data_IF_409142490778
#
_entry.id   IF_409142490778
#
_cell.length_a   1.000
_cell.length_b   1.000
_cell.length_c   1.000
_cell.angle_alpha   90.00
_cell.angle_beta   90.00
_cell.angle_gamma   90.00
#
_symmetry.space_group_name_H-M   'P 1'
#
loop_
_entity.id
_entity.type
_entity.pdbx_description
1 polymer ?
#
# COMPACT_ATOMS: atom_id res chain seq x y z
N UNK A 1 -28.80 -1.41 -1.36
CA UNK A 1 -28.16 -2.25 -0.63
C UNK A 1 -27.69 -2.97 -1.43
N UNK A 2 -26.63 -3.14 -1.88
CA UNK A 2 -25.64 -3.69 -2.89
C UNK A 2 -24.44 -4.20 -1.39
N UNK A 3 -24.56 -5.42 -1.45
CA UNK A 3 -23.20 -5.76 -0.13
C UNK A 3 -22.35 -5.72 -0.57
N UNK A 4 -21.41 -4.81 -0.01
CA UNK A 4 -19.74 -5.00 0.30
C UNK A 4 -19.52 -6.59 0.48
N UNK A 5 -18.66 -6.95 -0.95
CA UNK A 5 -17.84 -8.20 -0.97
C UNK A 5 -16.72 -7.90 -0.04
N UNK A 6 -17.65 -8.66 1.32
CA UNK A 6 -17.14 -8.60 2.95
C UNK A 6 -15.35 -8.62 2.62
N UNK A 7 -14.70 -8.21 3.33
CA UNK A 7 -13.40 -8.25 2.71
C UNK A 7 -12.86 -9.78 3.30
N UNK A 8 -12.14 -10.35 2.57
CA UNK A 8 -11.74 -11.44 2.91
C UNK A 8 -10.80 -11.15 4.03
N UNK A 9 -10.41 -11.82 5.12
CA UNK A 9 -10.00 -11.65 6.18
C UNK A 9 -8.41 -11.96 6.02
N UNK A 10 -7.85 -11.54 6.55
CA UNK A 10 -6.03 -11.88 6.12
C UNK A 10 -5.39 -13.07 6.91
N UNK A 11 -4.86 -13.91 6.35
CA UNK A 11 -3.92 -14.78 7.23
C UNK A 11 -3.08 -13.80 7.47
N UNK A 12 -2.38 -13.85 9.09
CA UNK A 12 -2.04 -13.01 9.75
C UNK A 12 -0.93 -14.30 10.32
N UNK A 13 0.44 -14.44 10.42
CA UNK A 13 1.15 -15.15 11.57
C UNK A 13 1.42 -14.42 12.81
N UNK A 14 0.40 -15.30 13.75
CA UNK A 14 0.59 -14.65 15.39
C UNK A 14 1.89 -15.58 15.88
N UNK A 15 2.91 -14.73 16.18
CA UNK A 15 4.02 -15.14 16.59
C UNK A 15 4.23 -15.02 18.46
N UNK A 16 4.83 -16.36 18.81
CA UNK A 16 4.64 -16.56 20.10
C UNK A 16 5.59 -16.78 20.84
N UNK A 17 5.89 -17.00 22.06
CA UNK A 17 7.27 -17.56 22.59
C UNK A 17 7.02 -18.90 22.01
N UNK A 18 5.82 -19.37 22.05
CA UNK A 18 5.88 -21.31 21.80
C UNK A 18 6.00 -21.57 20.17
N UNK A 19 5.90 -20.30 19.45
CA UNK A 19 5.76 -20.87 17.76
C UNK A 19 5.17 -19.99 17.33
N UNK A 20 4.89 -20.00 15.87
CA UNK A 20 3.68 -18.95 14.88
C UNK A 20 2.63 -19.89 14.60
N UNK A 21 1.39 -19.32 14.63
CA UNK A 21 0.30 -19.76 14.66
C UNK A 21 -0.62 -18.98 13.32
N UNK A 22 -1.13 -19.58 12.32
CA UNK A 22 -2.33 -18.75 11.28
C UNK A 22 -3.25 -18.25 12.16
N UNK A 23 -3.61 -17.20 12.01
CA UNK A 23 -5.01 -16.55 12.90
C UNK A 23 -5.96 -15.77 11.72
N UNK A 24 -6.56 -15.43 11.76
CA UNK A 24 -7.68 -14.98 10.66
C UNK A 24 -8.32 -13.50 11.28
N UNK A 25 -7.37 -12.23 11.14
CA UNK A 25 -7.89 -11.35 11.60
C UNK A 25 -9.21 -10.55 10.49
N UNK A 26 -10.12 -10.69 11.36
CA UNK A 26 -11.51 -9.72 10.56
C UNK A 26 -11.29 -8.45 10.36
N UNK A 27 -10.60 -7.91 11.35
CA UNK A 27 -10.61 -6.40 11.39
C UNK A 27 -9.27 -5.89 9.78
N UNK A 28 -8.26 -6.54 9.54
CA UNK A 28 -7.77 -6.50 8.66
C UNK A 28 -7.48 -7.03 7.19
N UNK A 29 -8.03 -5.72 6.08
CA UNK A 29 -8.85 -6.52 4.92
C UNK A 29 -7.34 -7.41 4.46
N UNK A 30 -7.64 -7.80 3.16
CA UNK A 30 -6.83 -8.89 2.27
C UNK A 30 -5.58 -7.75 1.87
N UNK A 31 -4.72 -8.06 1.66
CA UNK A 31 -3.23 -8.04 1.49
C UNK A 31 -3.83 -7.27 -0.19
N UNK A 32 -3.68 -6.21 -0.32
CA UNK A 32 -3.87 -5.56 -2.29
C UNK A 32 -2.80 -4.76 -2.05
N UNK A 33 -1.71 -4.89 -1.54
CA UNK A 33 -0.39 -3.93 -2.02
C UNK A 33 0.23 -4.33 -3.20
N UNK A 34 1.27 -4.18 -3.66
CA UNK A 34 2.19 -4.77 -5.07
C UNK A 34 2.99 -5.22 -4.41
N UNK A 35 3.26 -6.55 -4.81
CA UNK A 35 4.76 -7.31 -4.81
C UNK A 35 5.78 -5.94 -5.33
N UNK A 36 6.66 -5.96 -4.66
CA UNK A 36 7.80 -5.11 -4.89
C UNK A 36 7.94 -5.94 -6.31
N UNK A 37 8.25 -4.59 -7.18
CA UNK A 37 8.67 -5.32 -8.09
C UNK A 37 10.52 -5.13 -8.30
N UNK A 38 10.81 -6.52 -8.04
CA UNK A 38 12.49 -6.75 -7.35
C UNK A 38 13.16 -5.69 -6.78
N UNK A 39 13.98 -6.10 -6.89
CA UNK A 39 14.98 -5.54 -5.35
C UNK A 39 15.71 -5.16 -6.68
N UNK A 40 15.63 -3.37 -6.67
CA UNK A 40 16.71 -2.17 -6.80
C UNK A 40 18.07 -2.52 -6.17
N UNK A 41 19.47 -2.98 -6.85
CA UNK A 41 20.95 -2.76 -6.65
C UNK A 41 20.78 -1.61 -5.29
N UNK A 42 21.88 -1.89 -4.25
CA UNK A 42 21.82 -0.73 -3.23
C UNK A 42 22.57 0.26 -4.39
N UNK A 43 21.85 1.97 -3.93
CA UNK A 43 23.25 2.48 -4.80
C UNK A 43 24.67 2.77 -3.67
N UNK A 44 25.14 3.39 -4.44
CA UNK A 44 26.62 3.86 -4.02
C UNK A 44 26.80 4.04 -2.77
N UNK A 45 27.81 3.87 -1.78
CA UNK A 45 28.17 4.23 -0.52
C UNK A 45 28.00 6.07 -1.04
N UNK A 46 27.44 6.62 -0.03
CA UNK A 46 28.09 8.14 0.11
C UNK A 46 29.20 8.45 0.27
N UNK A 47 30.06 9.01 -0.16
CA UNK A 47 31.56 9.82 0.10
C UNK A 47 31.58 10.11 1.77
N UNK A 48 32.16 9.32 2.56
CA UNK A 48 32.49 10.01 3.70
C UNK A 48 32.67 11.81 3.88
N UNK A 49 32.94 11.79 5.22
CA UNK A 49 32.91 13.48 5.85
C UNK A 49 31.54 13.69 6.95
N UNK A 50 33.09 13.71 8.14
CA UNK A 50 32.44 13.87 9.15
C UNK A 50 32.31 12.53 10.13
N UNK A 51 32.81 12.34 11.25
CA UNK A 51 33.19 11.13 12.19
C UNK A 51 31.61 10.16 12.11
N UNK A 52 31.06 9.35 11.07
CA UNK A 52 29.96 9.02 10.55
C UNK A 52 29.01 9.23 11.83
N UNK A 53 27.49 9.59 11.89
CA UNK A 53 26.91 9.45 13.18
C UNK A 53 26.27 7.95 13.32
N UNK A 54 26.36 7.36 14.13
CA UNK A 54 25.89 6.06 14.57
C UNK A 54 24.44 5.60 15.00
N UNK A 55 24.38 4.75 14.92
CA UNK A 55 23.31 4.47 16.12
C UNK A 55 23.13 4.69 17.35
N UNK A 56 24.61 3.49 18.10
CA UNK A 56 24.65 4.04 19.42
C UNK A 56 24.52 5.91 19.87
N UNK A 57 25.13 6.71 18.61
CA UNK A 57 25.28 8.14 18.72
C UNK A 57 23.93 8.62 19.02
N UNK A 58 23.25 8.53 17.86
CA UNK A 58 21.77 8.71 18.29
C UNK A 58 20.76 8.65 19.30
N UNK A 59 21.11 7.30 19.83
CA UNK A 59 20.67 7.57 21.51
C UNK A 59 21.34 8.00 22.12
N UNK A 60 22.45 8.20 22.15
CA UNK A 60 23.12 8.69 23.32
C UNK A 60 22.49 10.32 22.84
N UNK A 61 22.37 11.09 21.89
CA UNK A 61 22.40 12.36 21.77
C UNK A 61 20.46 12.37 22.33
N UNK A 62 19.57 11.60 21.91
CA UNK A 62 18.42 11.30 22.51
C UNK A 62 18.35 11.71 23.83
N UNK A 63 19.37 10.93 24.53
CA UNK A 63 19.19 10.88 26.00
C UNK A 63 19.85 12.11 26.75
N UNK A 64 20.64 12.75 25.73
CA UNK A 64 21.24 14.03 26.51
C UNK A 64 20.54 15.35 26.27
N UNK A 65 19.43 15.17 25.09
CA UNK A 65 18.58 16.08 24.90
C UNK A 65 17.09 15.90 25.61
N UNK A 66 17.10 15.08 26.21
CA UNK A 66 15.73 14.61 27.18
C UNK A 66 14.85 13.65 26.58
N UNK A 67 15.01 13.41 25.45
CA UNK A 67 13.93 13.14 24.56
C UNK A 67 13.52 11.60 25.05
N UNK A 68 14.39 10.69 25.54
CA UNK A 68 14.55 9.62 26.02
C UNK A 68 15.08 9.47 27.53
N UNK A 69 14.41 8.50 28.43
CA UNK A 69 14.91 8.32 29.77
C UNK A 69 16.42 6.82 29.54
N UNK A 70 17.14 7.20 30.94
CA UNK A 70 18.02 6.22 30.78
C UNK A 70 17.69 4.90 30.34
N UNK A 71 16.41 4.34 31.19
CA UNK A 71 16.23 2.82 30.66
C UNK A 71 15.65 2.22 29.35
N UNK A 72 15.38 3.33 28.64
CA UNK A 72 14.98 3.10 27.00
C UNK A 72 16.79 3.16 26.33
N UNK A 73 17.21 4.32 27.05
CA UNK A 73 18.80 4.58 26.41
C UNK A 73 19.32 3.36 26.59
N UNK A 74 19.29 2.49 27.75
CA UNK A 74 20.84 1.17 27.81
C UNK A 74 19.99 -0.20 27.35
N UNK A 75 18.54 0.27 27.58
CA UNK A 75 17.52 -0.87 26.40
C UNK A 75 18.16 -1.44 24.84
N UNK A 76 17.79 -0.43 24.60
CA UNK A 76 18.19 0.56 22.93
C UNK A 76 19.38 -0.05 22.82
N UNK A 77 20.14 0.59 23.17
CA UNK A 77 21.77 0.16 22.95
C UNK A 77 21.88 -1.10 23.46
N UNK A 78 21.44 -2.05 24.43
CA UNK A 78 21.75 -3.77 24.59
C UNK A 78 20.96 -4.44 23.22
N UNK A 79 19.47 -3.83 22.83
CA UNK A 79 18.44 -4.37 21.70
C UNK A 79 19.80 -4.36 20.32
N UNK A 80 20.13 -3.26 20.46
CA UNK A 80 20.98 -3.22 18.93
C UNK A 80 22.28 -4.17 19.08
N UNK A 81 23.26 -4.25 20.19
CA UNK A 81 24.34 -4.89 20.41
C UNK A 81 23.73 -6.48 20.50
N UNK A 82 22.52 -6.84 20.80
CA UNK A 82 21.75 -7.81 20.53
C UNK A 82 22.00 -8.30 19.23
N UNK A 83 20.83 -8.19 18.42
CA UNK A 83 20.66 -7.99 17.30
C UNK A 83 22.14 -7.80 16.51
N UNK A 84 22.88 -7.18 16.60
CA UNK A 84 24.41 -7.68 15.64
C UNK A 84 25.27 -9.18 16.34
N UNK A 85 24.77 -9.26 17.45
CA UNK A 85 25.54 -10.77 18.41
C UNK A 85 24.50 -11.70 17.19
N UNK A 86 23.19 -11.51 17.20
CA UNK A 86 22.29 -12.97 16.29
C UNK A 86 23.01 -12.40 14.77
N UNK A 87 22.79 -11.54 14.69
CA UNK A 87 23.32 -11.65 13.03
C UNK A 87 24.36 -12.26 12.15
N UNK A 88 25.88 -12.32 13.47
CA UNK A 88 26.68 -13.09 13.18
C UNK A 88 26.44 -14.73 13.48
N UNK A 89 25.67 -15.10 13.76
CA UNK A 89 25.21 -16.70 14.01
C UNK A 89 24.53 -17.19 13.21
N UNK A 90 23.63 -16.57 12.69
CA UNK A 90 22.60 -16.69 11.67
C UNK A 90 23.60 -16.98 10.29
N UNK A 91 22.73 -18.05 9.78
CA UNK A 91 23.67 -18.44 8.46
C UNK A 91 22.07 -17.90 6.82
N UNK A 92 22.71 -17.74 5.64
CA UNK A 92 22.29 -17.87 5.35
C UNK A 92 20.95 -16.64 4.78
N UNK A 93 19.57 -16.74 4.35
CA UNK A 93 18.80 -16.14 4.22
C UNK A 93 18.53 -15.22 5.82
N UNK A 94 18.82 -15.96 6.57
CA UNK A 94 17.88 -15.30 8.07
C UNK A 94 18.98 -14.22 8.35
N UNK A 95 20.96 -13.82 7.93
CA UNK A 95 21.80 -13.06 8.05
C UNK A 95 21.26 -12.16 7.31
N UNK A 96 20.87 -12.28 5.84
CA UNK A 96 21.17 -11.17 5.27
C UNK A 96 19.35 -10.35 5.52
N UNK A 97 18.23 -11.44 6.10
CA UNK A 97 17.14 -10.26 6.32
C UNK A 97 17.54 -9.61 7.90
N UNK A 98 17.90 -9.91 9.02
CA UNK A 98 18.19 -9.36 9.98
C UNK A 98 19.18 -8.30 9.85
N UNK A 99 20.33 -8.44 8.19
CA UNK A 99 21.41 -7.85 8.40
C UNK A 99 20.74 -6.59 7.73
N UNK A 100 19.83 -6.42 7.05
CA UNK A 100 19.30 -5.24 6.00
C UNK A 100 18.73 -4.40 7.07
N UNK A 101 17.88 -5.16 8.05
CA UNK A 101 17.17 -4.33 8.98
C UNK A 101 18.33 -3.56 9.62
N UNK A 102 19.50 -4.00 10.54
CA UNK A 102 20.64 -3.15 11.09
C UNK A 102 21.31 -2.41 9.72
N UNK A 103 21.36 -2.50 8.77
CA UNK A 103 21.98 -1.77 7.38
C UNK A 103 21.06 -0.11 7.38
N UNK A 104 20.00 -0.47 6.99
CA UNK A 104 18.96 0.54 7.18
C UNK A 104 18.71 1.51 8.41
N UNK A 105 18.88 0.94 9.60
CA UNK A 105 19.13 1.52 10.95
C UNK A 105 20.29 2.17 10.89
N UNK A 106 21.49 2.04 10.25
CA UNK A 106 22.26 2.39 10.32
C UNK A 106 22.80 3.64 9.46
N UNK A 107 22.34 3.52 8.38
CA UNK A 107 22.37 4.32 7.20
C UNK A 107 21.30 5.69 7.43
N UNK A 108 20.13 5.30 8.42
CA UNK A 108 19.44 6.29 9.41
C UNK A 108 20.20 7.24 9.83
N UNK A 109 21.12 6.50 10.59
CA UNK A 109 21.97 7.31 11.90
C UNK A 109 23.31 8.35 10.46
N UNK A 110 23.95 7.31 9.92
CA UNK A 110 25.07 8.10 8.84
C UNK A 110 23.91 9.25 8.64
N UNK A 111 22.83 9.25 7.53
CA UNK A 111 22.01 10.42 7.02
C UNK A 111 21.50 11.44 7.89
N UNK A 112 22.00 11.14 9.59
CA UNK A 112 21.58 12.10 10.48
C UNK A 112 20.15 12.25 10.68
N UNK A 113 19.09 10.98 10.00
CA UNK A 113 17.43 10.81 9.92
C UNK A 113 17.43 10.32 10.96
N UNK A 114 18.01 9.38 11.59
CA UNK A 114 17.13 8.90 13.26
C UNK A 114 17.80 10.00 14.56
N UNK A 115 16.54 10.41 13.79
CA UNK A 115 15.80 11.65 14.88
C UNK A 115 14.95 11.05 16.00
N UNK A 116 15.16 11.45 17.45
CA UNK A 116 14.61 10.74 19.17
C UNK A 116 12.98 10.09 18.24
N UNK A 117 12.25 10.81 17.50
CA UNK A 117 10.90 10.22 17.32
C UNK A 117 11.25 9.40 16.08
N UNK A 118 12.32 8.82 15.64
CA UNK A 118 12.29 7.47 14.78
C UNK A 118 13.12 6.26 15.35
N UNK A 119 13.17 6.61 16.65
CA UNK A 119 14.15 5.52 17.26
C UNK A 119 13.33 4.87 18.10
N UNK A 120 11.92 5.06 18.43
CA UNK A 120 10.81 3.71 18.91
C UNK A 120 10.40 2.73 17.91
N UNK A 121 9.90 3.21 16.75
CA UNK A 121 9.94 2.04 15.55
C UNK A 121 10.52 1.77 14.81
N UNK A 122 11.93 2.35 14.91
CA UNK A 122 13.06 1.32 14.33
C UNK A 122 13.46 0.42 15.06
N UNK A 123 13.65 0.47 16.46
CA UNK A 123 13.91 -0.14 17.36
C UNK A 123 13.21 -1.31 17.56
N UNK A 124 12.26 -0.98 17.43
CA UNK A 124 10.85 -2.17 17.65
C UNK A 124 10.88 -2.73 16.11
N UNK A 125 10.97 -2.50 14.89
CA UNK A 125 11.53 -3.63 13.77
C UNK A 125 13.03 -4.35 13.98
N UNK A 126 13.75 -3.59 14.63
CA UNK A 126 15.35 -4.26 14.94
C UNK A 126 14.55 -5.70 16.05
N UNK A 127 14.00 -5.24 16.94
CA UNK A 127 13.70 -5.97 18.12
C UNK A 127 12.89 -7.27 17.67
N UNK A 128 11.92 -7.33 17.12
CA UNK A 128 11.11 -8.04 16.21
C UNK A 128 11.64 -8.67 15.07
N UNK A 129 12.46 -8.08 14.42
CA UNK A 129 13.24 -9.08 13.26
C UNK A 129 14.41 -9.91 14.33
N UNK A 130 15.41 -9.01 15.40
CA UNK A 130 16.33 -10.21 15.81
C UNK A 130 15.54 -11.34 17.07
N UNK A 131 14.02 -11.56 17.11
CA UNK A 131 13.45 -12.22 17.65
C UNK A 131 12.63 -13.73 16.49
N UNK A 132 12.82 -12.95 15.38
CA UNK A 132 12.35 -13.77 14.92
C UNK A 132 13.09 -14.88 13.80
N UNK A 133 13.82 -14.23 13.38
CA UNK A 133 15.17 -14.70 12.61
C UNK A 133 15.96 -16.02 12.93
N UNK A 134 15.94 -15.75 14.59
CA UNK A 134 16.47 -16.37 15.57
C UNK A 134 16.14 -17.68 15.26
N UNK A 135 14.78 -18.23 15.07
CA UNK A 135 14.25 -19.51 15.39
C UNK A 135 12.80 -19.63 14.34
N UNK A 136 12.35 -18.47 14.39
CA UNK A 136 11.10 -18.82 13.70
C UNK A 136 11.02 -19.26 12.29
N UNK A 137 9.66 -20.05 11.76
CA UNK A 137 9.56 -20.41 10.22
C UNK A 137 10.21 -19.22 9.17
N UNK A 138 10.59 -19.44 8.14
CA UNK A 138 10.65 -18.23 7.32
C UNK A 138 9.32 -18.36 6.39
N UNK A 139 8.83 -16.94 6.31
CA UNK A 139 7.32 -16.59 5.98
C UNK A 139 7.00 -16.14 4.25
N UNK A 140 6.26 -16.88 3.61
CA UNK A 140 6.06 -16.35 2.72
C UNK A 140 6.28 -14.84 1.94
N UNK A 141 6.75 -14.69 1.23
CA UNK A 141 6.75 -12.59 0.54
C UNK A 141 5.21 -12.40 0.43
N UNK A 142 5.46 -11.27 1.50
CA UNK A 142 4.28 -10.13 1.67
C UNK A 142 3.39 -10.97 2.81
N UNK A 143 3.80 -11.93 3.61
CA UNK A 143 2.92 -12.33 5.18
C UNK A 143 3.20 -11.09 5.79
N UNK A 144 1.94 -11.23 6.68
CA UNK A 144 1.87 -10.29 7.50
C UNK A 144 1.45 -11.08 9.05
N UNK A 145 2.49 -10.30 10.01
CA UNK A 145 2.87 -10.73 11.37
C UNK A 145 2.75 -10.09 12.15
N UNK A 146 1.97 -10.22 13.70
CA UNK A 146 1.93 -9.73 14.84
C UNK A 146 2.48 -10.30 15.98
N UNK A 147 2.82 -9.91 17.14
CA UNK A 147 4.08 -10.13 17.80
C UNK A 147 3.19 -10.49 19.54
N UNK A 148 2.73 -11.48 20.38
CA UNK A 148 2.40 -11.46 21.37
C UNK A 148 0.66 -10.69 21.06
N UNK A 149 1.09 -10.07 22.53
CA UNK A 149 -0.21 -9.50 22.61
C UNK A 149 -0.44 -7.72 21.72
N UNK A 150 0.80 -7.75 20.94
CA UNK A 150 0.68 -5.98 20.06
C UNK A 150 -0.10 -5.97 19.12
N UNK A 151 -0.89 -4.81 19.29
CA UNK A 151 -1.75 -4.91 17.61
C UNK A 151 -0.73 -4.94 16.24
N UNK A 152 0.34 -4.33 16.54
CA UNK A 152 1.31 -4.13 15.25
C UNK A 152 1.62 -4.79 14.37
N UNK A 153 0.93 -4.72 13.18
CA UNK A 153 1.61 -5.53 12.10
C UNK A 153 2.71 -5.59 11.40
N UNK A 154 3.13 -6.10 11.09
CA UNK A 154 4.73 -6.25 10.50
C UNK A 154 4.30 -6.82 9.36
N UNK A 155 4.58 -6.61 8.07
CA UNK A 155 4.80 -7.18 6.91
C UNK A 155 6.49 -8.05 6.24
N UNK A 156 5.99 -9.21 5.90
CA UNK A 156 7.78 -9.46 5.47
C UNK A 156 7.73 -9.28 3.85
N UNK A 157 9.13 -8.30 3.68
CA UNK A 157 9.59 -7.66 2.63
C UNK A 157 10.79 -8.42 2.48
N UNK A 158 10.87 -10.01 1.40
CA UNK A 158 12.20 -9.98 0.56
C UNK A 158 13.10 -9.40 0.82
N UNK A 159 14.30 -9.76 1.15
CA UNK A 159 15.60 -8.45 1.05
C UNK A 159 14.99 -7.55 1.87
N UNK A 160 14.33 -6.96 2.65
CA UNK A 160 14.16 -5.88 3.42
C UNK A 160 13.91 -6.24 4.83
N UNK A 161 13.96 -7.94 5.33
CA UNK A 161 13.74 -8.33 6.68
C UNK A 161 11.61 -7.63 6.96
N UNK A 162 11.35 -8.06 8.41
CA UNK A 162 10.01 -7.80 8.41
C UNK A 162 9.74 -6.34 8.75
N UNK A 163 8.73 -5.69 8.43
CA UNK A 163 8.68 -4.19 8.52
C UNK A 163 7.51 -3.51 8.80
N UNK A 164 7.39 -2.51 9.69
CA UNK A 164 5.89 -2.15 10.10
C UNK A 164 5.25 -1.88 8.83
N UNK A 165 3.99 -2.03 8.93
CA UNK A 165 3.02 -1.82 7.56
C UNK A 165 2.53 -0.57 8.15
N UNK A 166 2.49 0.53 7.82
CA UNK A 166 1.62 1.76 8.46
C UNK A 166 0.29 1.58 7.60
N UNK A 167 -0.29 0.99 6.22
CA UNK A 167 -1.15 0.95 5.90
C UNK A 167 -2.40 0.01 6.44
N UNK A 168 -1.58 -1.15 6.46
CA UNK A 168 -2.06 -2.65 7.27
C UNK A 168 -2.49 -2.36 8.80
N UNK A 169 -1.49 -1.69 9.22
CA UNK A 169 -1.81 -0.88 10.74
C UNK A 169 -3.26 -0.32 10.92
N UNK A 170 -3.01 1.24 10.03
CA UNK A 170 -4.44 1.73 10.02
C UNK A 170 -5.61 1.16 9.31
N UNK A 171 -5.44 0.64 8.49
CA UNK A 171 -6.79 -0.33 7.77
C UNK A 171 -7.04 -1.32 9.12
N UNK A 172 -6.49 -2.16 9.51
CA UNK A 172 -7.02 -2.78 10.90
C UNK A 172 -7.45 -1.71 12.00
N UNK A 173 -7.11 -0.57 12.18
CA UNK A 173 -7.26 0.58 13.27
C UNK A 173 -8.89 0.67 12.58
N UNK A 174 -8.76 1.22 11.37
CA UNK A 174 -10.23 1.67 11.05
C UNK A 174 -11.48 0.08 10.86
N UNK A 175 -10.57 -0.85 10.84
CA UNK A 175 -11.83 -2.22 10.71
C UNK A 175 -12.39 -2.27 12.24
N UNK A 176 -11.31 -1.77 13.17
CA UNK A 176 -12.04 -2.10 14.61
C UNK A 176 -13.34 -1.05 14.96
N UNK A 177 -13.08 0.07 14.25
CA UNK A 177 -14.34 1.03 15.13
C UNK A 177 -15.22 0.79 13.54
N UNK A 178 -14.92 0.46 12.41
CA UNK A 178 -15.98 -0.37 11.91
C UNK A 178 -16.74 -1.43 12.21
N UNK A 179 -16.17 -2.02 12.76
CA UNK A 179 -17.22 -3.37 13.44
C UNK A 179 -17.79 -2.54 14.87
N UNK A 180 -16.99 -1.89 15.47
CA UNK A 180 -18.06 -1.03 16.33
C UNK A 180 -19.01 -0.32 15.99
N UNK A 181 -19.28 0.09 14.74
CA UNK A 181 -20.15 1.19 13.90
C UNK A 181 -21.16 -0.05 13.16
N UNK A 182 -21.16 -1.22 12.44
CA UNK A 182 -21.25 -1.64 12.40
C UNK A 182 -21.43 -1.14 10.66
N UNK A 183 -20.19 -1.19 10.28
CA UNK A 183 -20.50 -0.06 8.91
C UNK A 183 -19.11 -1.39 8.01
N UNK A 184 -19.35 -1.22 7.04
CA UNK A 184 -18.11 -1.85 5.96
C UNK A 184 -17.27 -2.73 6.69
N UNK A 185 -17.76 -3.32 7.61
CA UNK A 185 -17.52 -4.95 8.40
C UNK A 185 -18.44 -5.87 8.10
N UNK A 186 -17.73 -7.38 8.02
CA UNK A 186 -18.33 -8.38 8.04
C UNK A 186 -19.48 -8.90 9.33
N UNK A 187 -20.94 -9.61 8.70
CA UNK A 187 -21.85 -9.80 9.65
C UNK A 187 -21.38 -10.18 11.11
N UNK A 188 -21.44 -9.90 12.10
CA UNK A 188 -21.18 -10.72 13.12
C UNK A 188 -19.62 -10.68 13.91
N UNK A 189 -18.76 -9.23 13.03
CA UNK A 189 -17.71 -9.31 13.89
C UNK A 189 -17.81 -8.52 14.86
N UNK A 190 -17.35 -8.50 15.96
CA UNK A 190 -17.43 -8.13 17.65
C UNK A 190 -16.73 -6.99 17.77
N UNK A 191 -17.60 -5.67 18.30
CA UNK A 191 -16.78 -4.76 18.88
C UNK A 191 -15.75 -4.85 19.30
N UNK A 192 -14.22 -4.49 19.21
CA UNK A 192 -13.34 -4.60 20.19
C UNK A 192 -12.52 -3.59 20.52
N UNK A 193 -13.65 -2.51 21.14
CA UNK A 193 -13.17 -0.72 21.33
C UNK A 193 -11.57 -1.00 22.28
N UNK A 194 -11.32 -1.92 23.03
CA UNK A 194 -10.24 -1.90 23.96
C UNK A 194 -8.87 -2.47 23.15
N UNK A 195 -9.33 -3.17 22.27
CA UNK A 195 -8.27 -3.46 21.35
C UNK A 195 -8.05 -2.41 20.02
N UNK A 196 -8.68 -1.47 20.14
CA UNK A 196 -9.18 -0.25 19.50
C UNK A 196 -8.07 0.67 19.82
N UNK A 197 -8.23 0.89 21.46
CA UNK A 197 -7.32 1.63 21.88
C UNK A 197 -6.16 1.75 21.95
N UNK A 198 -5.74 0.22 22.49
CA UNK A 198 -4.80 -0.11 22.83
C UNK A 198 -3.82 -0.17 21.00
N UNK A 199 -4.53 -0.86 20.18
CA UNK A 199 -3.73 -0.45 18.64
C UNK A 199 -3.46 1.07 18.29
N UNK A 200 -4.31 2.07 18.60
CA UNK A 200 -3.78 3.14 18.56
C UNK A 200 -2.81 4.35 19.15
N UNK A 201 -3.27 3.65 20.39
CA UNK A 201 -1.98 3.87 21.71
C UNK A 201 -0.83 3.48 20.75
N UNK A 202 -0.30 2.23 20.37
CA UNK A 202 0.79 1.41 19.54
C UNK A 202 1.18 2.61 18.81
N UNK A 203 0.23 2.83 17.75
CA UNK A 203 0.31 3.58 16.59
C UNK A 203 0.81 5.23 17.07
N UNK A 204 0.67 5.57 18.11
CA UNK A 204 0.68 6.91 18.60
C UNK A 204 2.23 6.89 18.75
N UNK A 205 3.02 6.38 19.40
CA UNK A 205 3.74 5.63 19.82
C UNK A 205 5.28 5.81 18.49
N UNK A 206 4.45 5.22 17.70
CA UNK A 206 5.29 5.01 16.03
C UNK A 206 5.13 6.43 14.89
N UNK A 207 4.35 7.55 15.88
CA UNK A 207 5.16 8.42 15.11
C UNK A 207 6.19 9.49 14.76
N UNK A 208 6.68 9.62 13.95
CA UNK A 208 7.86 10.14 13.47
C UNK A 208 7.66 12.00 13.44
N UNK A 209 8.36 12.83 13.81
CA UNK A 209 8.26 14.20 13.31
C UNK A 209 9.31 14.48 12.06
N UNK A 210 8.31 15.24 11.52
CA UNK A 210 9.17 15.91 9.97
C UNK A 210 8.58 17.14 9.25
N UNK A 211 9.18 17.70 8.96
CA UNK A 211 8.90 18.54 7.48
C UNK A 211 9.29 20.04 8.61
N UNK A 212 8.43 21.15 7.51
CA UNK A 212 8.29 22.57 8.08
C UNK A 212 7.52 23.69 7.47
N UNK A 213 6.50 23.61 8.55
CA UNK A 213 6.16 22.61 10.28
C UNK A 213 6.20 21.75 10.33
N UNK A 214 6.51 21.63 11.20
CA UNK A 214 6.74 20.06 11.73
C UNK A 214 5.15 19.30 11.83
N UNK A 215 5.83 17.89 11.33
CA UNK A 215 4.35 17.29 11.45
C UNK A 215 4.52 15.83 12.01
N UNK A 216 3.25 15.52 12.23
CA UNK A 216 3.38 13.39 12.51
C UNK A 216 3.28 12.77 11.39
N UNK A 217 3.97 11.97 11.30
CA UNK A 217 4.05 11.14 10.08
C UNK A 217 4.52 9.47 10.40
N UNK A 218 3.73 8.62 10.55
CA UNK A 218 3.86 6.96 9.75
C UNK A 218 4.68 6.44 8.57
N UNK A 219 5.80 6.90 8.82
CA UNK A 219 6.88 6.56 8.21
C UNK A 219 7.90 5.14 7.33
N UNK A 220 7.91 4.82 6.31
CA UNK A 220 8.55 3.53 6.36
C UNK A 220 9.50 3.61 5.86
N UNK A 221 10.74 2.68 6.92
CA UNK A 221 11.80 2.65 7.08
C UNK A 221 13.16 1.65 6.27
N UNK A 222 12.50 1.48 5.23
CA UNK A 222 13.12 0.57 3.89
C UNK A 222 13.44 1.08 2.88
N UNK A 223 13.94 0.63 1.89
CA UNK A 223 14.29 0.85 0.50
C UNK A 223 12.89 0.08 -0.33
N UNK A 224 12.39 0.73 -1.11
CA UNK A 224 11.11 0.29 -1.92
C UNK A 224 11.50 0.99 -3.19
N UNK A 225 10.94 0.08 -4.33
CA UNK A 225 10.72 0.40 -5.87
C UNK A 225 11.93 1.52 -5.98
N UNK A 226 12.94 1.44 -5.91
CA UNK A 226 13.96 2.65 -5.85
C UNK A 226 14.10 4.22 -4.96
N UNK A 227 12.86 3.95 -3.80
CA UNK A 227 12.76 4.54 -2.87
C UNK A 227 13.76 5.10 -1.70
N UNK A 228 14.24 5.68 -1.21
CA UNK A 228 15.00 6.06 -0.13
C UNK A 228 14.51 6.08 0.87
N UNK A 229 14.23 5.27 2.49
CA UNK A 229 14.11 5.28 3.69
C UNK A 229 14.58 6.49 4.14
N UNK A 230 13.89 7.48 5.18
CA UNK A 230 12.23 7.43 5.33
C UNK A 230 11.49 7.89 4.54
N UNK A 231 10.37 7.68 3.66
CA UNK A 231 9.37 7.80 3.44
C UNK A 231 7.84 8.08 4.22
N UNK A 232 7.27 8.45 3.21
CA UNK A 232 5.60 8.07 3.36
C UNK A 232 4.73 8.23 2.36
N UNK A 233 3.49 7.98 2.31
CA UNK A 233 2.38 7.59 1.31
C UNK A 233 1.06 8.59 2.01
N UNK A 234 0.63 8.84 0.84
CA UNK A 234 -0.79 9.55 0.88
C UNK A 234 -1.70 8.43 1.49
N UNK A 235 -1.29 7.16 1.20
CA UNK A 235 -2.62 5.86 1.35
C UNK A 235 -2.49 5.53 2.88
N UNK A 236 -1.52 5.25 3.35
CA UNK A 236 -1.27 5.53 4.67
C UNK A 236 -1.50 6.26 5.56
N UNK A 237 -0.97 7.37 4.87
CA UNK A 237 -1.37 8.97 5.80
C UNK A 237 -2.68 9.32 6.09
N UNK A 238 -3.27 9.31 4.94
CA UNK A 238 -5.00 9.48 5.45
C UNK A 238 -6.00 8.31 5.75
N UNK A 239 -5.51 7.16 5.78
CA UNK A 239 -6.06 6.17 6.84
C UNK A 239 -5.84 6.32 8.01
N UNK A 240 -4.24 6.79 8.20
CA UNK A 240 -3.86 6.88 9.85
C UNK A 240 -5.06 7.96 10.34
N UNK A 241 -5.36 9.16 9.58
CA UNK A 241 -5.43 10.35 10.01
C UNK A 241 -7.45 9.97 10.43
N UNK A 242 -7.61 9.43 9.27
CA UNK A 242 -9.00 9.09 9.76
C UNK A 242 -9.42 7.94 10.85
N UNK A 243 -8.37 7.17 10.97
CA UNK A 243 -8.39 5.78 12.18
C UNK A 243 -8.09 6.79 13.71
N UNK A 244 -7.33 8.11 13.50
CA UNK A 244 -7.24 8.67 14.76
C UNK A 244 -8.44 9.57 15.08
N UNK A 245 -8.59 10.44 14.00
CA UNK A 245 -9.92 10.97 14.53
C UNK A 245 -11.52 10.19 14.69
N UNK A 246 -11.89 8.31 14.00
CA UNK A 246 -12.45 7.69 14.71
C UNK A 246 -12.35 7.23 15.47
N UNK A 247 -10.77 7.59 16.33
CA UNK A 247 -10.70 7.33 17.94
C UNK A 247 -10.97 8.38 18.85
N UNK A 248 -11.08 9.59 18.37
CA UNK A 248 -11.73 10.40 19.14
C UNK A 248 -13.16 10.58 19.42
N UNK A 249 -14.21 10.41 18.58
CA UNK A 249 -15.36 10.09 18.19
C UNK A 249 -16.12 8.86 18.96
N UNK A 250 -15.21 7.39 18.64
CA UNK A 250 -15.52 6.35 19.72
C UNK A 250 -14.77 6.32 20.69
N UNK A 251 -13.86 6.90 21.13
CA UNK A 251 -13.07 6.49 22.67
C UNK A 251 -13.25 7.95 23.67
N UNK A 252 -13.36 9.45 22.99
CA UNK A 252 -13.48 10.52 23.26
C UNK A 252 -12.33 10.71 23.95
N UNK A 253 -10.95 10.20 23.62
CA UNK A 253 -9.62 10.33 24.34
C UNK A 253 -9.04 12.03 23.68
N UNK A 254 -8.71 13.06 23.99
CA UNK A 254 -8.05 13.83 23.39
C UNK A 254 -7.30 14.04 22.52
N UNK A 255 -6.20 12.98 22.99
CA UNK A 255 -4.51 12.53 22.19
C UNK A 255 -5.42 12.57 20.70
N UNK A 256 -5.90 10.89 20.65
CA UNK A 256 -6.25 11.17 19.11
C UNK A 256 -7.05 12.32 18.17
N UNK A 257 -7.42 13.15 18.94
CA UNK A 257 -7.50 14.36 17.73
C UNK A 257 -6.55 15.49 17.83
N UNK A 258 -5.66 15.07 18.15
CA UNK A 258 -4.18 15.91 18.58
C UNK A 258 -3.29 15.25 17.76
N UNK A 259 -3.38 14.05 17.85
CA UNK A 259 -2.59 12.92 16.74
C UNK A 259 -3.04 12.73 15.42
N UNK A 260 -4.18 13.07 14.99
CA UNK A 260 -5.14 13.12 13.37
C UNK A 260 -4.43 14.43 13.32
N UNK A 261 -4.88 15.63 13.61
CA UNK A 261 -4.29 17.24 13.58
C UNK A 261 -3.16 17.41 13.24
N UNK A 262 -1.84 16.26 13.72
CA UNK A 262 -0.52 16.77 13.64
C UNK A 262 -0.11 15.65 12.80
N UNK A 263 -1.26 14.68 12.07
CA UNK A 263 -1.20 13.94 10.89
C UNK A 263 -1.30 14.59 9.50
N UNK A 264 -2.06 15.90 9.71
CA UNK A 264 -2.70 16.34 8.32
C UNK A 264 -1.17 17.41 7.59
N UNK A 265 -0.36 17.60 8.51
CA UNK A 265 0.83 17.96 7.61
C UNK A 265 1.70 17.59 6.63
N UNK A 266 1.54 16.08 6.56
CA UNK A 266 1.76 15.27 5.11
C UNK A 266 1.17 15.73 4.04
N UNK A 267 -0.27 16.43 4.08
CA UNK A 267 -1.33 17.09 2.90
C UNK A 267 -1.20 18.33 2.67
N UNK A 268 -0.14 19.04 3.44
CA UNK A 268 -0.04 20.77 3.34
C UNK A 268 1.46 20.47 2.59
N UNK A 269 2.25 19.53 2.38
CA UNK A 269 3.24 19.48 2.14
C UNK A 269 4.19 18.91 1.12
N UNK A 270 5.18 19.46 0.28
CA UNK A 270 5.59 18.65 -1.50
C UNK A 270 5.98 17.46 -0.76
N UNK A 271 6.04 16.47 -1.51
CA UNK A 271 7.09 15.47 -1.71
C UNK A 271 9.02 16.18 -1.61
N UNK A 272 9.69 15.52 -1.55
CA UNK A 272 9.48 14.26 -0.72
C UNK A 272 9.00 14.23 0.91
N UNK A 273 9.36 15.47 1.47
CA UNK A 273 8.37 15.75 2.65
C UNK A 273 7.18 15.45 3.04
N UNK A 274 6.62 16.15 1.96
CA UNK A 274 4.91 15.66 2.33
C UNK A 274 4.44 15.01 0.94
N UNK A 275 2.94 14.47 0.54
CA UNK A 275 2.46 14.35 -0.60
C UNK A 275 1.47 15.18 -1.43
N UNK A 276 1.79 15.96 -1.24
CA UNK A 276 0.90 17.17 -1.95
C UNK A 276 1.55 17.24 -3.18
N UNK A 277 1.08 16.96 -4.60
CA UNK A 277 1.31 17.68 -5.61
C UNK A 277 0.51 18.71 -6.40
N UNK A 278 0.76 19.68 -7.19
CA UNK A 278 0.07 20.15 -8.13
C UNK A 278 -0.68 19.28 -9.38
N UNK A 279 -1.65 18.77 -9.99
CA UNK A 279 -2.75 18.62 -10.64
C UNK A 279 -3.77 19.27 -11.06
N UNK A 280 -4.32 19.24 -12.39
CA UNK A 280 -5.61 19.74 -12.98
C UNK A 280 -6.75 19.85 -11.94
N UNK A 281 -6.89 21.23 -11.62
CA UNK A 281 -7.97 21.34 -10.93
C UNK A 281 -7.69 21.08 -9.29
N UNK A 282 -6.68 21.28 -8.78
CA UNK A 282 -5.99 21.38 -7.61
C UNK A 282 -5.15 20.34 -7.01
N UNK A 283 -5.37 19.48 -6.17
CA UNK A 283 -3.63 18.75 -5.57
C UNK A 283 -4.27 17.70 -5.79
N UNK A 284 -3.05 16.53 -6.17
CA UNK A 284 -3.04 15.23 -6.18
C UNK A 284 -2.10 14.70 -5.03
N UNK A 285 -2.33 13.48 -3.96
CA UNK A 285 -1.93 13.09 -2.86
C UNK A 285 -0.98 11.42 -3.52
N UNK A 286 0.14 11.91 -3.58
CA UNK A 286 0.83 11.00 -3.72
C UNK A 286 0.96 9.79 -3.40
N UNK A 287 0.59 8.45 -3.50
CA UNK A 287 1.35 7.35 -3.43
C UNK A 287 2.29 7.12 -2.57
N UNK A 288 3.54 7.88 -2.73
CA UNK A 288 5.21 7.56 -2.35
C UNK A 288 5.59 8.96 -2.75
N UNK A 289 5.95 9.39 -1.44
CA UNK A 289 7.01 10.83 -0.95
C UNK A 289 7.91 10.70 -1.93
N UNK A 290 8.79 9.65 -2.50
CA UNK A 290 9.64 9.36 -3.17
C UNK A 290 9.51 9.32 -4.83
N UNK A 291 7.83 9.49 -5.39
CA UNK A 291 7.74 9.20 -6.82
C UNK A 291 6.27 10.37 -6.94
N UNK A 292 7.10 11.43 -7.01
CA UNK A 292 5.78 13.07 -6.98
C UNK A 292 5.23 12.93 -8.56
N UNK A 293 5.85 12.20 -9.65
CA UNK A 293 5.34 12.48 -10.63
C UNK A 293 4.16 11.06 -10.94
N UNK A 294 3.92 10.05 -9.88
CA UNK A 294 3.09 8.67 -9.86
C UNK A 294 1.92 8.86 -9.44
N UNK A 295 1.11 9.14 -10.10
CA UNK A 295 -0.42 9.67 -10.02
C UNK A 295 -0.86 8.23 -10.04
N UNK A 296 -1.17 7.58 -8.80
CA UNK A 296 -2.37 6.67 -8.09
C UNK A 296 -3.41 6.43 -7.68
N UNK A 297 -4.32 6.08 -8.51
CA UNK A 297 -6.12 6.60 -8.20
C UNK A 297 -6.32 6.03 -7.00
N UNK A 298 -5.91 4.50 -6.28
CA UNK A 298 -6.65 4.37 -5.39
C UNK A 298 -5.99 4.77 -4.26
N UNK A 299 -5.09 4.92 -3.98
CA UNK A 299 -4.42 6.02 -2.74
C UNK A 299 -4.82 6.98 -3.31
N UNK A 300 -4.88 8.04 -3.68
CA UNK A 300 -5.56 9.09 -3.68
C UNK A 300 -7.25 9.37 -3.51
N UNK A 301 -7.33 8.61 -4.37
CA UNK A 301 -9.58 8.51 -3.46
C UNK A 301 -9.37 7.93 -2.15
N UNK A 302 -8.10 7.09 -1.50
CA UNK A 302 -8.40 6.66 -0.03
C UNK A 302 -7.85 7.98 0.85
N UNK A 303 -6.98 8.60 0.43
CA UNK A 303 -6.25 9.96 0.57
C UNK A 303 -7.41 10.99 1.38
N UNK A 304 -8.36 10.88 0.04
CA UNK A 304 -9.33 11.90 0.48
C UNK A 304 -10.75 11.21 1.34
N UNK A 305 -11.38 9.72 1.20
CA UNK A 305 -11.85 9.43 2.17
C UNK A 305 -11.32 9.91 3.63
N UNK A 306 -10.02 9.71 3.83
CA UNK A 306 -9.23 10.02 5.77
C UNK A 306 -9.42 11.89 5.46
N UNK A 307 -8.95 12.31 4.62
CA UNK A 307 -9.51 13.73 4.50
C UNK A 307 -10.47 14.23 5.09
N UNK A 308 -11.62 13.57 4.48
CA UNK A 308 -13.35 14.17 4.32
C UNK A 308 -13.58 13.43 6.22
N UNK A 309 -13.31 12.22 6.04
CA UNK A 309 -13.86 11.84 7.80
C UNK A 309 -13.32 12.45 8.79
N UNK A 310 -11.77 13.05 8.82
CA UNK A 310 -11.30 13.44 9.44
C UNK A 310 -11.43 15.07 9.87
N UNK A 311 -11.94 15.52 8.25
CA UNK A 311 -12.61 17.44 8.47
C UNK A 311 -14.19 16.91 9.28
N UNK A 312 -14.19 16.04 8.91
CA UNK A 312 -16.42 15.92 9.59
C UNK A 312 -16.25 15.29 11.02
N UNK A 313 -15.03 15.03 11.60
CA UNK A 313 -15.03 14.08 12.59
C UNK A 313 -14.35 15.74 13.62
N UNK A 314 -13.52 15.84 13.20
CA UNK A 314 -12.67 17.12 13.97
C UNK A 314 -13.59 18.47 13.90
N UNK A 315 -13.76 18.77 13.04
CA UNK A 315 -14.05 20.01 12.53
C UNK A 315 -12.87 20.92 12.29
N UNK A 316 -11.72 20.95 11.98
CA UNK A 316 -11.11 21.43 11.75
C UNK A 316 -10.93 21.82 10.16
N UNK A 317 -10.52 23.35 9.58
CA UNK A 317 -10.96 24.09 8.25
C UNK A 317 -9.76 23.38 7.58
N UNK A 318 -8.86 23.16 8.03
CA UNK A 318 -7.22 22.84 6.95
C UNK A 318 -7.42 21.59 6.63
N UNK A 319 -8.20 20.65 7.39
CA UNK A 319 -8.25 19.27 6.67
C UNK A 319 -9.93 19.08 5.44
N UNK A 320 -10.70 20.13 5.75
CA UNK A 320 -11.95 20.31 4.83
C UNK A 320 -11.22 21.27 3.33
N UNK A 321 -10.01 21.93 3.67
CA UNK A 321 -9.71 22.81 2.76
C UNK A 321 -8.47 22.22 1.70
N UNK A 322 -8.26 21.07 2.64
CA UNK A 322 -7.27 19.80 1.74
C UNK A 322 -7.80 19.12 1.06
N UNK A 323 -8.91 18.26 1.62
CA UNK A 323 -10.34 17.50 1.09
C UNK A 323 -10.73 18.39 -0.14
N UNK A 324 -10.70 20.01 -0.08
CA UNK A 324 -11.65 20.58 -1.06
C UNK A 324 -10.71 19.94 -2.01
N UNK A 325 -9.40 21.12 -2.15
CA UNK A 325 -8.64 20.54 -3.08
C UNK A 325 -7.96 19.32 -3.42
N UNK A 326 -8.38 18.40 -3.12
CA UNK A 326 -7.75 17.01 -3.36
C UNK A 326 -8.87 16.55 -4.65
N UNK A 327 -9.68 17.10 -3.97
CA UNK A 327 -11.70 15.99 -4.81
C UNK A 327 -11.51 16.87 -5.83
N UNK A 328 -11.48 18.27 -5.77
CA UNK A 328 -11.41 19.30 -7.15
C UNK A 328 -10.17 18.29 -8.47
N UNK A 329 -9.24 18.18 -7.76
CA UNK A 329 -8.76 17.34 -8.87
C UNK A 329 -9.10 15.97 -9.04
N UNK A 330 -9.32 15.29 -8.35
CA UNK A 330 -9.73 13.86 -8.09
C UNK A 330 -11.43 13.80 -8.99
N UNK A 331 -12.27 15.01 -9.29
CA UNK A 331 -13.62 14.62 -10.15
C UNK A 331 -12.59 14.65 -11.76
N UNK A 332 -11.99 14.99 -12.09
CA UNK A 332 -11.01 15.14 -13.41
C UNK A 332 -10.05 13.93 -13.34
N UNK A 333 -8.98 13.24 -12.27
CA UNK A 333 -8.99 11.85 -12.46
C UNK A 333 -9.37 11.16 -12.33
N UNK A 334 -10.50 10.92 -11.67
CA UNK A 334 -11.90 9.65 -11.41
C UNK A 334 -11.92 9.29 -13.09
N UNK A 335 -12.48 10.16 -14.10
CA UNK A 335 -12.33 9.75 -15.50
C UNK A 335 -11.32 9.03 -16.38
N UNK A 336 -9.78 9.75 -15.75
CA UNK A 336 -8.91 9.72 -16.52
C UNK A 336 -8.22 8.09 -16.29
N UNK A 337 -8.90 7.51 -15.28
CA UNK A 337 -8.93 6.02 -14.75
C UNK A 337 -9.96 5.66 -15.19
N UNK A 338 -10.89 5.62 -15.74
CA UNK A 338 -11.73 4.71 -16.89
C UNK A 338 -11.26 4.14 -17.88
N UNK A 339 -11.25 3.52 -18.21
CA UNK A 339 -10.94 2.83 -19.72
C UNK A 339 -12.30 2.76 -20.76
N UNK A 340 -13.78 2.58 -19.51
CA UNK A 340 -14.59 2.30 -20.64
C UNK A 340 -15.23 0.96 -20.53
N UNK A 341 -14.21 -0.25 -19.67
CA UNK A 341 -14.23 -1.29 -19.76
C UNK A 341 -13.04 -2.07 -18.15
N UNK A 342 -12.59 -1.26 -17.53
CA UNK A 342 -11.55 -1.59 -16.54
C UNK A 342 -11.14 -0.49 -15.82
N UNK A 343 -10.81 -0.57 -15.09
CA UNK A 343 -9.77 0.66 -14.33
C UNK A 343 -8.02 0.74 -14.61
N UNK A 344 -7.49 1.85 -14.36
CA UNK A 344 -6.34 2.08 -14.89
C UNK A 344 -5.51 1.81 -13.13
N UNK A 345 -4.34 1.32 -12.91
CA UNK A 345 -3.93 1.33 -11.81
C UNK A 345 -3.08 3.31 -11.04
N UNK A 346 -2.37 3.71 -12.60
CA UNK A 346 -1.99 4.78 -12.23
C UNK A 346 -2.23 5.75 -13.81
N UNK A 347 -2.36 6.70 -13.80
CA UNK A 347 -2.31 8.37 -15.04
C UNK A 347 -1.74 7.34 -16.05
N UNK A 348 -2.60 7.26 -17.36
CA UNK A 348 -1.59 6.91 -18.53
C UNK A 348 -0.79 4.96 -18.23
N UNK A 349 -1.00 4.95 -17.06
CA UNK A 349 -0.68 3.43 -16.75
C UNK A 349 -1.66 2.14 -17.66
N UNK A 350 -0.95 1.19 -16.53
CA UNK A 350 -1.59 -0.10 -16.96
C UNK A 350 -2.19 -0.23 -16.69
N UNK A 351 -3.76 -1.41 -17.01
CA UNK A 351 -4.77 -1.82 -16.45
C UNK A 351 -4.52 -2.06 -14.42
N UNK A 352 -5.63 -2.24 -14.01
CA UNK A 352 -5.13 -2.61 -12.37
C UNK A 352 -5.19 -4.24 -12.63
N UNK A 353 -4.49 -4.75 -11.76
CA UNK A 353 -5.36 -6.30 -11.33
C UNK A 353 -6.47 -5.97 -10.96
N UNK A 354 -7.08 -7.53 -10.36
CA UNK A 354 -8.00 -7.38 -10.21
C UNK A 354 -8.64 -7.16 -8.57
N UNK A 355 -7.61 -7.07 -7.48
CA UNK A 355 -7.51 -6.69 -6.77
C UNK A 355 -7.56 -5.09 -6.49
N UNK A 356 -6.91 -4.65 -7.60
CA UNK A 356 -6.53 -3.03 -7.40
C UNK A 356 -8.11 -2.43 -7.73
N UNK A 357 -8.66 -2.79 -9.17
CA UNK A 357 -9.84 -2.88 -9.64
C UNK A 357 -11.26 -2.51 -8.94
N UNK A 358 -11.10 -4.16 -7.77
CA UNK A 358 -12.38 -3.76 -6.53
C UNK A 358 -11.40 -2.70 -5.89
N UNK A 359 -10.63 -2.34 -5.06
CA UNK A 359 -10.59 -1.60 -4.11
C UNK A 359 -10.56 -0.22 -4.30
N UNK A 360 -10.29 0.62 -5.85
CA UNK A 360 -10.86 1.80 -6.24
C UNK A 360 -11.73 1.50 -6.56
N UNK A 361 -12.71 0.71 -6.57
CA UNK A 361 -14.24 0.55 -6.84
C UNK A 361 -14.80 0.66 -5.36
N UNK A 362 -14.50 0.18 -4.27
CA UNK A 362 -14.88 0.47 -3.19
C UNK A 362 -14.35 1.60 -2.63
N UNK A 363 -13.09 2.74 -2.85
CA UNK A 363 -12.91 3.40 -2.33
C UNK A 363 -13.57 4.76 -2.90
N UNK A 364 -13.81 4.43 -4.41
CA UNK A 364 -15.09 5.46 -4.98
C UNK A 364 -16.20 5.05 -4.19
N UNK A 365 -17.07 4.01 -4.13
CA UNK A 365 -18.19 4.11 -3.59
C UNK A 365 -18.10 4.47 -2.21
N UNK A 366 -16.83 4.61 -1.09
CA UNK A 366 -16.52 5.05 0.02
C UNK A 366 -16.89 6.44 -0.19
N UNK A 367 -16.00 7.35 -1.43
CA UNK A 367 -16.19 8.31 -1.03
C UNK A 367 -17.40 9.53 -2.03
N UNK A 368 -18.32 8.37 -3.03
CA UNK A 368 -19.41 8.44 -3.58
C UNK A 368 -20.80 8.55 -2.08
N UNK A 369 -20.61 7.62 -1.46
CA UNK A 369 -20.84 7.75 0.27
C UNK A 369 -21.53 8.95 0.79
N UNK A 370 -19.88 9.65 0.99
CA UNK A 370 -19.27 10.86 1.93
C UNK A 370 -20.24 12.05 1.05
N UNK A 371 -20.35 12.35 -0.06
CA UNK A 371 -20.00 13.09 -0.99
C UNK A 371 -21.29 13.70 -1.36
N UNK A 372 -21.86 12.79 -2.49
CA UNK A 372 -23.25 12.44 -2.96
C UNK A 372 -22.79 12.74 -4.49
N UNK A 373 -21.32 13.17 -4.90
CA UNK A 373 -20.60 13.32 -6.11
C UNK A 373 -21.08 12.35 -7.17
N UNK A 374 -21.42 12.76 -8.43
CA UNK A 374 -22.48 11.82 -9.37
C UNK A 374 -20.71 10.91 -9.68
N UNK A 375 -20.04 11.91 -10.51
CA UNK A 375 -18.63 11.28 -11.39
C UNK A 375 -17.95 9.98 -10.06
N UNK A 376 -18.00 9.84 -8.53
CA UNK A 376 -17.90 8.70 -7.92
C UNK A 376 -18.68 7.95 -7.70
N UNK A 377 -20.20 8.24 -7.79
CA UNK A 377 -20.45 6.96 -7.63
C UNK A 377 -21.14 6.49 -9.03
N UNK A 378 -21.13 7.11 -10.07
CA UNK A 378 -21.48 6.76 -11.32
C UNK A 378 -20.47 5.80 -12.21
N UNK A 379 -19.25 6.31 -11.24
CA UNK A 379 -17.30 5.01 -12.04
C UNK A 379 -17.30 3.98 -11.19
N UNK A 380 -18.09 3.98 -9.40
CA UNK A 380 -18.10 2.65 -8.44
C UNK A 380 -19.02 2.05 -9.45
N UNK A 381 -20.33 2.26 -9.96
CA UNK A 381 -21.11 1.64 -10.62
C UNK A 381 -20.57 0.98 -11.90
N UNK A 382 -19.98 1.57 -12.81
CA UNK A 382 -19.21 1.41 -13.95
C UNK A 382 -18.35 0.51 -13.71
N UNK A 383 -17.46 0.52 -12.49
CA UNK A 383 -16.18 -0.34 -12.15
C UNK A 383 -16.94 -1.51 -11.65
N UNK A 384 -17.95 -1.30 -10.62
CA UNK A 384 -19.12 -2.61 -10.16
C UNK A 384 -19.15 -3.36 -11.94
N UNK A 385 -19.82 -2.92 -12.52
CA UNK A 385 -20.36 -3.73 -14.07
C UNK A 385 -19.08 -4.47 -14.18
N UNK A 386 -18.14 -3.57 -14.63
CA UNK A 386 -16.83 -4.15 -15.71
C UNK A 386 -16.15 -5.25 -15.05
N UNK A 387 -16.40 -5.90 -13.85
CA UNK A 387 -16.60 -7.42 -13.08
C UNK A 387 -17.21 -8.09 -14.09
N UNK A 388 -18.55 -8.30 -14.33
CA UNK A 388 -18.99 -8.63 -14.86
C UNK A 388 -19.51 -8.88 -16.00
N UNK A 389 -18.64 -7.89 -16.95
CA UNK A 389 -18.89 -7.66 -18.11
C UNK A 389 -17.42 -8.38 -19.65
N UNK A 390 -18.16 -9.62 -20.44
CA UNK A 390 -16.90 -9.85 -20.89
C UNK A 390 -15.88 -9.36 -21.83
N UNK A 391 -14.92 -9.50 -21.86
CA UNK A 391 -14.07 -8.58 -22.82
C UNK A 391 -14.05 -8.61 -24.20
N UNK A 392 -14.36 -7.61 -25.12
CA UNK A 392 -14.76 -7.54 -26.07
C UNK A 392 -13.37 -7.35 -27.22
N UNK A 393 -13.89 -8.07 -28.10
CA UNK A 393 -12.32 -8.41 -29.62
C UNK A 393 -13.29 -7.47 -30.83
N UNK A 394 -12.64 -6.90 -31.32
CA UNK A 394 -12.86 -5.95 -32.30
C UNK A 394 -12.18 -6.44 -33.61
N UNK A 395 -12.43 -7.14 -34.64
CA UNK A 395 -11.76 -7.15 -35.78
C UNK A 395 -11.45 -5.61 -36.44
N UNK A 396 -10.33 -5.58 -36.64
CA UNK A 396 -9.55 -4.53 -37.56
C UNK A 396 -8.85 -4.87 -38.86
N UNK A 397 -8.89 -5.92 -39.13
CA UNK A 397 -8.05 -6.38 -40.33
C UNK A 397 -6.88 -7.08 -40.17
N UNK A 398 -6.20 -7.28 -41.87
CA UNK A 398 -4.97 -8.32 -42.02
C UNK A 398 -4.52 -7.18 -43.01
N UNK A 399 -2.95 -6.93 -42.48
CA UNK A 399 -1.96 -6.36 -43.53
C UNK A 399 -0.84 -7.28 -43.79
N UNK A 400 -1.28 -8.13 -45.43
CA UNK A 400 -0.01 -9.47 -45.21
C UNK A 400 -0.35 -10.57 -44.23
N UNK A 401 0.59 -11.19 -43.51
CA UNK A 401 0.78 -12.13 -42.62
C UNK A 401 0.02 -11.84 -41.18
N UNK A 402 -0.25 -10.20 -40.44
CA UNK A 402 -0.20 -9.52 -39.52
C UNK A 402 -1.80 -9.44 -39.53
N UNK A 403 -2.48 -9.97 -38.35
CA UNK A 403 -3.61 -9.60 -38.40
C UNK A 403 -3.56 -8.51 -36.95
N UNK A 404 -4.66 -7.70 -36.84
CA UNK A 404 -5.21 -6.70 -36.07
C UNK A 404 -6.49 -6.19 -35.83
N UNK A 405 -6.36 -6.27 -34.17
CA UNK A 405 -7.91 -6.40 -33.29
C UNK A 405 -7.66 -5.63 -32.15
N UNK A 406 -8.64 -4.79 -31.97
CA UNK A 406 -8.64 -4.08 -30.53
C UNK A 406 -9.67 -5.19 -29.69
N UNK A 407 -8.77 -4.67 -27.74
CA UNK A 407 -9.43 -5.35 -26.79
C UNK A 407 -9.72 -4.72 -25.86
N UNK A 408 -10.79 -4.63 -25.50
CA UNK A 408 -11.85 -3.58 -24.22
C UNK A 408 -10.84 -3.72 -23.37
N UNK A 409 -9.96 -5.06 -22.54
CA UNK A 409 -9.64 -4.82 -21.21
C UNK A 409 -8.61 -5.57 -20.82
N UNK A 410 -7.73 -5.94 -19.93
CA UNK A 410 -6.73 -6.59 -19.66
C UNK A 410 -7.12 -8.44 -19.78
N UNK A 411 -6.47 -9.24 -20.56
CA UNK A 411 -6.92 -10.54 -21.09
C UNK A 411 -5.67 -11.35 -21.15
N UNK A 412 -6.06 -12.39 -20.84
CA UNK A 412 -4.81 -13.64 -21.82
C UNK A 412 -5.50 -14.00 -23.15
N UNK A 413 -4.69 -13.60 -24.15
CA UNK A 413 -5.22 -13.00 -25.48
C UNK A 413 -4.50 -14.80 -26.09
N UNK A 414 -5.09 -15.62 -26.48
CA UNK A 414 -4.69 -16.79 -27.28
C UNK A 414 -5.16 -16.72 -28.83
N UNK A 415 -4.37 -16.83 -29.56
CA UNK A 415 -4.26 -16.94 -31.56
C UNK A 415 -4.02 -17.99 -32.09
N UNK A 416 -5.22 -18.56 -32.60
CA UNK A 416 -4.72 -20.01 -32.97
C UNK A 416 -5.04 -19.84 -34.64
N UNK A 417 -4.32 -20.24 -35.28
CA UNK A 417 -4.32 -20.51 -36.68
C UNK A 417 -4.16 -21.56 -37.23
N UNK A 418 -5.33 -21.24 -38.47
CA UNK A 418 -5.46 -23.20 -39.30
C UNK A 418 -4.42 -23.12 -40.52
N UNK A 419 -3.66 -24.30 -40.45
CA UNK A 419 -2.96 -24.02 -41.71
C UNK A 419 -2.76 -25.65 -42.33
N UNK A 420 -3.19 -25.49 -43.32
CA UNK A 420 -3.28 -27.16 -44.07
C UNK A 420 -4.50 -27.95 -43.56
N UNK A 421 -5.41 -27.48 -42.98
CA UNK A 421 -6.21 -28.21 -41.98
C UNK A 421 -6.14 -28.22 -41.04
N UNK A 422 -4.67 -27.87 -40.74
CA UNK A 422 -4.51 -28.34 -38.86
C UNK A 422 -4.34 -27.12 -38.32
N UNK A 423 -5.07 -26.89 -36.65
CA UNK A 423 -5.21 -25.89 -36.04
C UNK A 423 -3.73 -25.84 -34.86
N UNK A 424 -3.11 -24.68 -35.32
CA UNK A 424 -1.71 -24.16 -34.45
C UNK A 424 -2.09 -23.12 -33.37
N UNK A 425 -1.62 -23.17 -32.36
CA UNK A 425 -1.47 -22.19 -31.09
C UNK A 425 -0.26 -21.49 -31.88
N UNK A 426 -0.49 -19.68 -32.15
CA UNK A 426 0.92 -18.59 -32.69
C UNK A 426 1.38 -18.53 -30.88
N UNK A 427 0.21 -17.63 -30.60
CA UNK A 427 0.43 -17.09 -29.20
C UNK A 427 -0.31 -16.95 -27.97
N UNK A 428 0.12 -17.00 -26.50
CA UNK A 428 -0.84 -16.99 -25.78
C UNK A 428 -0.09 -16.24 -24.48
N UNK A 429 -0.77 -15.01 -24.29
CA UNK A 429 0.08 -13.97 -23.84
C UNK A 429 -0.98 -13.15 -23.03
N UNK A 430 -0.86 -12.80 -21.78
CA UNK A 430 -1.71 -11.74 -20.66
C UNK A 430 -0.93 -10.60 -21.69
N UNK A 431 -2.13 -9.45 -21.83
CA UNK A 431 -2.23 -8.26 -22.49
C UNK A 431 -3.07 -7.22 -22.08
N UNK A 432 -2.97 -5.86 -22.17
CA UNK A 432 -4.10 -4.86 -21.78
C UNK A 432 -4.67 -4.78 -22.65
N UNK A 433 -5.74 -3.69 -22.50
CA UNK A 433 -6.41 -2.89 -23.99
C UNK A 433 -6.01 -2.34 -25.17
N UNK A 434 -6.82 -2.01 -25.57
CA UNK A 434 -6.21 -2.04 -27.02
C UNK A 434 -5.62 -2.44 -27.99
N UNK A 435 -4.96 -1.96 -28.96
CA UNK A 435 -4.89 -2.31 -30.51
C UNK A 435 -3.68 -3.55 -30.26
N UNK A 436 -3.77 -4.83 -30.76
CA UNK A 436 -2.99 -5.99 -31.08
C UNK A 436 -2.35 -5.98 -32.52
N UNK A 437 -1.10 -6.39 -32.35
CA UNK A 437 -1.13 -7.69 -33.74
C UNK A 437 -0.51 -8.41 -33.21
N UNK A 438 -0.86 -9.32 -34.47
CA UNK A 438 0.49 -10.96 -34.29
C UNK A 438 0.00 -11.30 -35.33
N UNK A 439 1.37 -11.88 -35.87
CA UNK A 439 2.18 -12.28 -37.07
C UNK A 439 1.26 -14.04 -37.04
N UNK A 440 0.73 -14.07 -38.63
CA UNK A 440 0.36 -15.37 -38.76
C UNK A 440 1.43 -16.53 -39.12
N UNK A 441 1.44 -17.38 -39.42
CA UNK A 441 2.66 -18.57 -40.18
C UNK A 441 1.99 -18.29 -41.85
N UNK A 442 2.76 -18.72 -42.88
CA UNK A 442 2.66 -18.55 -44.18
C UNK A 442 1.60 -20.27 -44.60
N UNK A 443 0.61 -19.47 -45.31
CA UNK A 443 -0.44 -20.66 -45.91
C UNK A 443 -1.44 -21.03 -44.72
N UNK A 444 -1.86 -19.90 -43.68
CA UNK A 444 -3.26 -19.31 -42.80
C UNK A 444 -4.12 -19.47 -43.48
N UNK A 445 -5.39 -20.15 -43.39
CA UNK A 445 -6.66 -20.19 -43.73
C UNK A 445 -7.72 -19.27 -43.15
N UNK A 446 -7.44 -19.36 -41.77
CA UNK A 446 -8.19 -18.98 -40.80
C UNK A 446 -7.76 -18.46 -39.54
N UNK A 447 -8.09 -17.65 -39.00
CA UNK A 447 -7.89 -17.80 -37.49
C UNK A 447 -8.40 -17.48 -36.52
N UNK A 448 -8.33 -17.86 -35.04
CA UNK A 448 -9.04 -17.84 -33.75
C UNK A 448 -8.45 -16.85 -32.81
N UNK A 449 -8.95 -16.04 -32.27
CA UNK A 449 -8.13 -15.16 -31.44
C UNK A 449 -9.34 -15.64 -30.36
N UNK A 450 -8.74 -15.76 -29.04
CA UNK A 450 -9.72 -16.09 -27.59
C UNK A 450 -8.96 -14.84 -27.04
N UNK A 451 -9.99 -14.59 -26.50
CA UNK A 451 -9.88 -13.65 -25.05
C UNK A 451 -10.27 -14.12 -23.55
N UNK A 452 -9.46 -13.92 -22.48
CA UNK A 452 -10.09 -14.69 -21.32
C UNK A 452 -9.82 -13.24 -20.53
N UNK A 453 -10.75 -12.26 -19.46
CA UNK A 453 -10.37 -11.54 -18.49
C UNK A 453 -9.85 -12.23 -17.17
N UNK A 454 -9.31 -11.29 -16.24
CA UNK A 454 -8.85 -11.69 -15.07
C UNK A 454 -10.37 -12.51 -13.98
N UNK A 455 -11.59 -12.44 -14.49
CA UNK A 455 -12.56 -12.99 -13.95
C UNK A 455 -13.05 -14.48 -15.10
N UNK A 456 -11.94 -15.22 -15.91
CA UNK A 456 -11.92 -16.17 -16.32
C UNK A 456 -13.52 -15.79 -17.20
N UNK A 457 -13.96 -14.68 -17.67
CA UNK A 457 -14.90 -14.47 -18.67
C UNK A 457 -13.79 -14.52 -20.04
N UNK A 458 -14.54 -15.76 -21.21
CA UNK A 458 -14.29 -15.87 -22.53
C UNK A 458 -14.93 -14.92 -23.41
N UNK A 459 -14.52 -14.23 -24.55
CA UNK A 459 -14.53 -14.33 -25.67
C UNK A 459 -14.08 -14.68 -27.07
N UNK A 460 -14.43 -15.02 -28.13
CA UNK A 460 -13.81 -15.14 -29.02
C UNK A 460 -14.20 -14.49 -30.30
N UNK A 461 -13.09 -14.35 -31.56
CA UNK A 461 -13.13 -14.21 -32.79
C UNK A 461 -12.65 -15.04 -34.28
N UNK A 462 -13.33 -15.13 -34.73
CA UNK A 462 -12.46 -16.25 -35.82
C UNK A 462 -12.89 -15.33 -36.99
N UNK A 463 -11.69 -15.43 -37.56
CA UNK A 463 -11.58 -14.76 -39.44
C UNK A 463 -11.50 -15.88 -40.47
N UNK A 464 -11.76 -16.48 -41.70
CA UNK A 464 -11.26 -16.54 -43.10
C UNK A 464 -10.19 -15.19 -43.06
N UNK A 465 -8.89 -15.82 -43.74
CA UNK A 465 -7.99 -14.60 -44.11
C UNK A 465 -7.45 -15.39 -44.98
#
# INVERSE_FOLDING_TARGET
MSLCEAASASPVLHVTASGVEHVDDPYLPATLEPAPRGVPEDPPPVAGGSAARTVPGAVKEALGAGAIDQVRHDGWLSSYKEAKTVKKRLPGLRKKELGRVIDSMGALARGGLLSPSRLAPTFLELERNTLFWREKPIPGAGARLTFGNSQIVFQYYPGQGLRIQPLANFAKANGFYNACKGINVRPGTPCRKQSFAAMLDELLALGAVRGKPAYTAWEYYFTFDGGRPPWVSSLSQGTAIQAFARGTELLGDPKYAAAATAGIGAFEQRPPTGVAVPADGGTHYVIYSFLPRFFVVNAFIQSLNGLYDYSTITGDPRGLGLFNAGEAAARVQTRQHDTGAWSLYGRGGRESTLGYHRLVRDFLSGLCDRTQTDVYCTTAASFTRYLHEKPKLEWLGRKGRTIKFRLSKLSTVTVTARVKGKSRVISSKFVGYGVKSYGLPKGASSVKVRAKDLRNHPTQLVKSI
#
